data_IF_013577837437
#
_entry.id   IF_013577837437
#
_cell.length_a   1.000
_cell.length_b   1.000
_cell.length_c   1.000
_cell.angle_alpha   90.00
_cell.angle_beta   90.00
_cell.angle_gamma   90.00
#
_symmetry.space_group_name_H-M   'P 1'
#
loop_
_entity.id
_entity.type
_entity.pdbx_description
1 polymer ?
#
# COMPACT_ATOMS: atom_id res chain seq x y z
N UNK A 1 12.33 -8.04 2.90
CA UNK A 1 11.66 -7.07 3.06
C UNK A 1 11.62 -5.74 2.44
N UNK A 2 11.29 -5.41 1.62
CA UNK A 2 11.56 -4.12 0.71
C UNK A 2 11.57 -3.01 1.55
N UNK A 3 12.49 -2.12 2.21
CA UNK A 3 11.87 -0.54 3.08
C UNK A 3 11.33 0.00 1.65
N UNK A 4 9.93 0.58 2.38
CA UNK A 4 8.93 1.42 1.27
C UNK A 4 9.23 3.02 2.01
N UNK A 5 10.01 4.05 0.87
CA UNK A 5 10.24 5.31 1.02
C UNK A 5 9.65 6.11 0.75
N UNK A 6 8.78 5.41 -0.58
CA UNK A 6 8.36 6.15 -1.63
C UNK A 6 6.88 6.13 -0.77
N UNK A 7 5.66 5.44 -0.57
CA UNK A 7 4.46 5.63 -0.47
C UNK A 7 4.29 4.52 0.67
N UNK A 8 4.59 4.68 2.00
CA UNK A 8 4.25 3.17 3.24
C UNK A 8 3.03 4.40 3.71
N UNK A 9 1.40 3.99 3.98
CA UNK A 9 0.52 4.45 4.11
C UNK A 9 0.29 3.67 5.42
N UNK A 10 0.73 2.69 6.12
CA UNK A 10 1.04 2.04 7.08
C UNK A 10 2.61 1.37 7.35
N UNK A 11 2.84 1.00 8.41
CA UNK A 11 3.68 0.21 8.56
C UNK A 11 3.46 -1.66 8.82
N UNK A 12 4.30 -2.10 7.91
CA UNK A 12 4.76 -3.62 7.21
C UNK A 12 4.46 -4.53 8.60
N UNK A 13 5.79 -4.03 9.64
CA UNK A 13 6.61 -5.33 10.48
C UNK A 13 5.41 -5.61 11.51
N UNK A 14 4.71 -4.01 11.96
CA UNK A 14 3.92 -4.12 13.43
C UNK A 14 2.56 -4.92 13.33
N UNK A 15 1.98 -5.05 12.18
CA UNK A 15 0.53 -5.45 12.01
C UNK A 15 0.66 -6.49 11.81
N UNK A 16 1.70 -7.22 10.93
CA UNK A 16 2.16 -8.62 10.63
C UNK A 16 2.67 -9.65 11.50
N UNK A 17 3.27 -8.72 12.78
CA UNK A 17 3.70 -9.54 14.26
C UNK A 17 2.38 -9.60 14.74
N UNK A 18 1.56 -8.85 14.56
CA UNK A 18 0.18 -8.66 16.01
C UNK A 18 -0.14 -10.01 15.41
N UNK A 19 -1.04 -9.73 13.80
CA UNK A 19 -1.09 -11.25 13.29
C UNK A 19 -0.79 -12.14 13.55
N UNK A 20 0.38 -12.45 13.46
CA UNK A 20 0.87 -13.94 13.77
C UNK A 20 0.76 -13.84 15.46
N UNK A 21 0.99 -13.30 16.33
CA UNK A 21 1.10 -13.88 17.56
C UNK A 21 -0.91 -14.40 17.74
N UNK A 22 -1.71 -13.72 17.19
CA UNK A 22 -2.64 -14.21 17.73
C UNK A 22 -2.89 -15.41 16.68
N UNK A 23 -2.24 -15.73 15.75
CA UNK A 23 -2.41 -16.94 14.77
C UNK A 23 -1.63 -17.52 14.60
N UNK A 24 -1.05 -17.71 16.21
CA UNK A 24 0.20 -18.93 16.16
C UNK A 24 0.24 -20.40 16.66
N UNK A 25 -1.02 -20.40 17.33
CA UNK A 25 -1.41 -21.67 18.21
C UNK A 25 -2.10 -22.05 16.66
N UNK A 26 -3.06 -21.72 15.83
CA UNK A 26 -3.16 -21.69 14.44
C UNK A 26 -2.47 -22.71 13.65
N UNK A 27 -1.38 -22.30 13.55
CA UNK A 27 0.12 -22.34 12.71
C UNK A 27 0.55 -24.04 13.01
N UNK A 28 0.78 -24.17 14.35
CA UNK A 28 0.84 -25.27 15.20
C UNK A 28 0.08 -26.26 14.79
N UNK A 29 -1.47 -26.49 15.23
CA UNK A 29 -2.40 -27.27 15.60
C UNK A 29 -2.92 -27.53 14.18
N UNK A 30 -2.67 -27.04 12.84
CA UNK A 30 -3.31 -27.28 11.61
C UNK A 30 -5.22 -27.50 12.11
N UNK A 31 -5.69 -26.47 12.66
CA UNK A 31 -6.81 -27.01 12.87
C UNK A 31 -8.01 -26.65 11.98
N UNK A 32 -7.48 -25.70 10.89
CA UNK A 32 -8.01 -25.02 9.65
C UNK A 32 -8.56 -26.41 8.63
N UNK A 33 -9.47 -26.19 8.21
CA UNK A 33 -9.95 -26.84 7.16
C UNK A 33 -9.42 -26.58 5.83
N UNK A 34 -8.59 -25.82 5.64
CA UNK A 34 -7.52 -25.63 4.56
C UNK A 34 -6.75 -24.57 4.91
N UNK A 35 -5.36 -24.49 4.18
CA UNK A 35 -4.45 -23.28 3.79
C UNK A 35 -4.50 -21.78 3.73
N UNK A 36 -5.03 -21.09 5.47
CA UNK A 36 -5.63 -19.97 5.37
C UNK A 36 -4.40 -19.07 5.08
N UNK A 37 -4.50 -18.21 3.97
CA UNK A 37 -2.92 -17.50 3.37
C UNK A 37 -3.36 -15.92 4.03
N UNK A 38 -2.69 -15.53 4.81
CA UNK A 38 -2.72 -13.90 5.19
C UNK A 38 -1.69 -13.54 4.44
N UNK A 39 -1.67 -11.62 3.97
CA UNK A 39 -0.96 -11.11 3.23
C UNK A 39 -1.28 -9.53 3.79
N UNK A 40 0.14 -8.60 3.44
CA UNK A 40 0.20 -7.23 4.37
C UNK A 40 0.22 -6.41 2.92
N UNK A 41 -0.18 -5.50 2.47
CA UNK A 41 0.09 -4.76 1.82
C UNK A 41 0.32 -3.19 1.97
N UNK A 42 1.49 -2.25 2.16
CA UNK A 42 1.51 -1.24 3.39
C UNK A 42 1.01 -0.37 2.28
N UNK A 43 0.86 -0.20 1.00
CA UNK A 43 0.38 0.80 -0.02
C UNK A 43 -0.53 0.29 -0.99
N UNK A 44 -1.34 0.60 -1.58
CA UNK A 44 -1.97 0.54 -3.20
C UNK A 44 -1.04 -0.12 -4.58
N UNK A 45 0.31 0.12 -4.56
CA UNK A 45 1.24 -0.67 -5.18
C UNK A 45 1.17 -2.33 -5.37
N UNK A 46 0.91 -2.21 -3.69
CA UNK A 46 0.88 -3.93 -3.11
C UNK A 46 2.14 -5.29 -3.61
N UNK A 47 3.22 -4.12 -2.87
CA UNK A 47 4.22 -4.55 -3.24
C UNK A 47 4.67 -5.90 -2.31
N UNK A 48 5.01 -6.88 -3.15
CA UNK A 48 5.24 -8.56 -2.54
C UNK A 48 3.70 -9.46 -2.50
N UNK A 49 3.99 -10.67 -2.05
CA UNK A 49 2.82 -11.34 -2.26
C UNK A 49 2.05 -11.08 -1.67
N UNK A 50 1.06 -9.83 -1.26
CA UNK A 50 -0.47 -9.33 -1.02
C UNK A 50 -1.18 -9.51 -1.77
N UNK A 51 -0.88 -9.25 -3.35
CA UNK A 51 -1.75 -9.26 -4.36
C UNK A 51 -1.56 -10.60 -5.53
N UNK A 52 -0.47 -11.48 -5.54
CA UNK A 52 -0.15 -11.63 -6.49
C UNK A 52 -0.44 -13.48 -6.19
N UNK A 53 -0.94 -13.78 -5.11
CA UNK A 53 -2.16 -15.30 -4.69
C UNK A 53 -2.84 -15.07 -4.51
N UNK A 54 -3.93 -14.20 -4.64
CA UNK A 54 -4.85 -13.91 -3.87
C UNK A 54 -5.03 -14.61 -2.47
N UNK A 55 -4.58 -13.75 -1.39
CA UNK A 55 -4.94 -14.21 -0.02
C UNK A 55 -6.38 -14.71 0.19
N UNK A 56 -6.77 -15.45 1.24
CA UNK A 56 -8.06 -15.48 2.04
C UNK A 56 -8.47 -14.25 2.53
N UNK A 57 -7.62 -13.56 3.40
CA UNK A 57 -7.64 -12.23 4.04
C UNK A 57 -5.88 -11.59 3.74
N UNK A 58 -6.28 -10.37 3.26
CA UNK A 58 -5.47 -9.11 2.76
C UNK A 58 -5.88 -8.04 3.61
N UNK A 59 -5.20 -7.42 4.05
CA UNK A 59 -4.68 -6.28 4.63
C UNK A 59 -4.13 -5.32 3.68
N UNK A 60 -4.68 -3.96 3.48
CA UNK A 60 -4.09 -3.30 2.40
C UNK A 60 -4.00 -1.37 3.02
N UNK A 61 -3.07 -0.74 3.74
CA UNK A 61 -2.74 0.28 3.62
C UNK A 61 -3.09 1.04 2.85
N UNK A 62 -4.21 2.37 3.01
CA UNK A 62 -4.77 3.28 2.24
C UNK A 62 -4.76 4.41 2.58
N UNK A 63 -4.21 5.92 1.71
CA UNK A 63 -4.39 7.21 2.41
C UNK A 63 -5.98 7.65 2.32
N UNK A 64 -6.48 8.44 3.12
CA UNK A 64 -7.54 8.75 2.65
C UNK A 64 -7.76 10.43 2.64
N UNK A 65 -6.57 10.94 2.67
CA UNK A 65 -6.43 12.78 2.38
C UNK A 65 -6.09 12.65 1.12
N UNK A 66 -6.44 13.74 0.08
CA UNK A 66 -5.08 13.52 -0.89
C UNK A 66 -4.59 14.47 -0.95
N UNK A 67 -3.38 14.16 -1.82
CA UNK A 67 -1.80 14.31 -1.71
C UNK A 67 -1.96 16.33 -0.79
N UNK A 68 -1.49 16.45 0.46
CA UNK A 68 -0.97 17.28 0.76
C UNK A 68 0.72 17.92 1.32
N UNK A 69 0.73 18.94 0.27
CA UNK A 69 2.02 19.40 -0.31
C UNK A 69 2.09 19.66 -1.56
N UNK A 70 0.89 19.75 -2.67
CA UNK A 70 1.38 20.27 -3.90
C UNK A 70 1.64 21.93 -3.84
N UNK A 71 3.39 22.05 -3.46
CA UNK A 71 3.81 23.64 -3.70
C UNK A 71 4.35 23.51 -5.02
N UNK A 72 3.03 24.68 -5.70
CA UNK A 72 3.90 25.24 -7.18
C UNK A 72 5.37 25.47 -7.42
N UNK A 73 5.98 25.76 -6.26
CA UNK A 73 7.54 26.13 -6.21
C UNK A 73 8.32 25.00 -6.39
N UNK A 74 8.12 23.72 -6.41
CA UNK A 74 8.80 22.51 -6.16
C UNK A 74 8.08 21.64 -7.47
N UNK A 75 7.10 21.63 -7.59
CA UNK A 75 6.55 21.17 -8.49
C UNK A 75 7.10 20.93 -9.97
N UNK A 76 7.23 22.01 -10.66
CA UNK A 76 8.18 22.24 -11.79
C UNK A 76 9.67 22.17 -11.88
N UNK A 77 10.21 21.72 -10.65
CA UNK A 77 11.65 21.22 -10.74
C UNK A 77 11.78 19.48 -10.49
N UNK A 78 10.71 19.34 -10.01
CA UNK A 78 10.62 17.55 -9.27
C UNK A 78 10.07 16.46 -10.35
N UNK A 79 8.79 17.44 -11.03
CA UNK A 79 7.98 16.29 -11.85
C UNK A 79 7.68 16.79 -13.07
N UNK A 80 7.61 15.70 -14.10
CA UNK A 80 7.01 16.04 -15.45
C UNK A 80 5.21 16.10 -15.32
N UNK A 81 5.12 17.37 -15.63
CA UNK A 81 3.12 17.75 -15.39
C UNK A 81 2.48 16.81 -16.10
N UNK A 82 3.20 16.49 -17.58
CA UNK A 82 2.08 15.32 -18.40
C UNK A 82 2.03 13.69 -17.09
N UNK A 83 3.59 13.92 -16.82
CA UNK A 83 3.25 12.28 -16.18
C UNK A 83 2.54 12.49 -15.25
N UNK A 84 2.97 13.09 -14.19
CA UNK A 84 1.32 13.72 -13.30
C UNK A 84 0.30 13.39 -13.49
N UNK A 85 -0.29 14.26 -14.44
CA UNK A 85 -1.73 13.94 -14.80
C UNK A 85 -1.50 12.70 -15.49
N UNK A 86 -1.24 12.03 -16.13
CA UNK A 86 -1.43 10.52 -16.39
C UNK A 86 -1.33 9.47 -15.39
N UNK A 87 -1.07 9.84 -14.31
CA UNK A 87 -0.47 8.64 -13.42
C UNK A 87 -1.91 8.37 -12.35
N UNK A 88 -2.86 9.37 -12.16
CA UNK A 88 -4.16 9.55 -11.59
C UNK A 88 -4.94 8.97 -12.62
N UNK A 89 -5.65 7.85 -12.34
CA UNK A 89 -6.49 6.83 -12.72
C UNK A 89 -8.00 7.73 -12.95
N UNK A 90 -8.42 8.96 -12.50
CA UNK A 90 -9.59 9.21 -12.47
C UNK A 90 -9.25 10.68 -12.94
N UNK A 91 -8.23 11.11 -13.20
CA UNK A 91 -7.81 12.62 -13.34
C UNK A 91 -8.27 13.61 -13.29
N UNK A 92 -7.97 13.68 -11.70
CA UNK A 92 -8.73 14.39 -10.49
C UNK A 92 -7.16 15.34 -10.48
N UNK A 93 -6.43 15.10 -11.30
CA UNK A 93 -4.96 16.07 -11.29
C UNK A 93 -5.40 17.20 -12.80
N UNK A 94 -5.34 18.29 -12.28
CA UNK A 94 -5.80 19.24 -13.49
C UNK A 94 -4.31 20.09 -13.48
N UNK A 95 -3.69 20.62 -14.78
CA UNK A 95 -2.81 22.19 -14.67
C UNK A 95 -3.40 22.90 -14.22
N UNK A 96 -2.70 23.33 -13.40
CA UNK A 96 -2.90 25.22 -12.94
C UNK A 96 -3.09 26.09 -14.56
N UNK A 97 -3.82 27.07 -13.60
CA UNK A 97 -3.85 28.22 -14.86
C UNK A 97 -2.94 28.81 -14.76
N UNK A 98 -2.19 29.22 -15.96
CA UNK A 98 -1.01 30.52 -16.47
C UNK A 98 -1.48 31.71 -15.73
#
# INVERSE_FOLDING_TARGET
AQICNQQPATDASGPVKATLDVLFDYFQDQQLPAKLRVSLACCLNMCGAGSKFAPDHAILGKHRKPPMGLTHEYLDKMCEIPLAIAACPTAAIKPGPK
#
